data_IF_830220504134
#
_entry.id   IF_830220504134
#
_cell.length_a   1.000
_cell.length_b   1.000
_cell.length_c   1.000
_cell.angle_alpha   90.00
_cell.angle_beta   90.00
_cell.angle_gamma   90.00
#
_symmetry.space_group_name_H-M   'P 1'
#
loop_
_entity.id
_entity.type
_entity.pdbx_description
1 polymer ?
#
# COMPACT_ATOMS: atom_id res chain seq x y z
N UNK A 1 -17.68 12.64 -5.37
CA UNK A 1 -16.47 11.62 -5.06
C UNK A 1 -16.20 11.23 -3.75
N UNK A 2 -15.55 10.04 -3.13
CA UNK A 2 -15.19 10.10 -2.01
C UNK A 2 -13.99 9.63 -2.27
N UNK A 3 -13.11 9.24 -1.46
CA UNK A 3 -11.90 8.53 -1.38
C UNK A 3 -11.37 8.38 -0.68
N UNK A 4 -11.17 6.93 0.09
CA UNK A 4 -11.04 6.48 1.53
C UNK A 4 -9.19 5.48 0.88
N UNK A 5 -9.01 5.86 1.95
CA UNK A 5 -7.91 5.01 2.29
C UNK A 5 -8.10 3.31 2.60
N UNK A 6 -7.45 2.45 2.23
CA UNK A 6 -7.30 1.55 2.64
C UNK A 6 -6.04 0.95 3.20
N UNK A 7 -5.59 0.00 4.08
CA UNK A 7 -4.39 0.07 4.85
C UNK A 7 -4.56 -1.40 5.58
N UNK A 8 -3.42 -1.49 6.14
CA UNK A 8 -3.55 -2.93 7.34
C UNK A 8 -1.96 -3.17 7.28
N UNK A 9 -2.30 -4.28 8.57
CA UNK A 9 -0.80 -5.13 8.68
C UNK A 9 -0.46 -6.19 7.89
N UNK A 10 0.72 -6.30 7.68
CA UNK A 10 1.65 -7.47 6.49
C UNK A 10 0.43 -8.51 6.77
N UNK A 11 -0.47 -9.30 5.56
CA UNK A 11 -0.92 -10.61 5.42
C UNK A 11 -2.09 -10.63 6.19
N UNK A 12 -2.21 -9.21 6.45
CA UNK A 12 -3.36 -9.19 7.28
C UNK A 12 -5.09 -9.54 6.00
N UNK A 13 -4.54 -9.29 4.40
CA UNK A 13 -5.81 -9.56 3.66
C UNK A 13 -6.26 -8.26 2.93
N UNK A 14 -5.21 -6.98 3.28
CA UNK A 14 -6.09 -5.91 2.46
C UNK A 14 -5.96 -6.29 1.10
N UNK A 15 -5.41 -6.66 0.17
CA UNK A 15 -5.71 -7.16 -1.35
C UNK A 15 -6.95 -7.67 -1.37
N UNK A 16 -7.34 -8.59 -0.99
CA UNK A 16 -8.52 -9.24 -0.57
C UNK A 16 -9.62 -8.18 -0.45
N UNK A 17 -9.36 -7.59 0.53
CA UNK A 17 -10.50 -6.29 0.93
C UNK A 17 -10.92 -5.49 -0.19
N UNK A 18 -9.74 -5.01 -0.43
CA UNK A 18 -9.74 -4.11 -1.94
C UNK A 18 -10.58 -4.66 -3.22
N UNK A 19 -9.85 -6.04 -3.72
CA UNK A 19 -10.75 -7.20 -4.63
C UNK A 19 -12.28 -6.87 -4.07
N UNK A 20 -12.76 -7.44 -3.51
CA UNK A 20 -14.35 -6.84 -3.17
C UNK A 20 -14.83 -5.68 -3.25
N UNK A 21 -14.21 -4.51 -2.83
CA UNK A 21 -14.55 -3.19 -3.02
C UNK A 21 -14.27 -3.04 -4.52
N UNK A 22 -13.47 -3.46 -5.44
CA UNK A 22 -13.63 -3.55 -6.66
C UNK A 22 -14.82 -4.35 -7.85
N UNK A 23 -15.02 -5.52 -6.84
CA UNK A 23 -16.51 -6.10 -7.02
C UNK A 23 -17.49 -5.72 -7.42
N UNK A 24 -17.80 -4.66 -6.06
CA UNK A 24 -19.13 -3.88 -5.84
C UNK A 24 -18.90 -2.52 -6.57
N UNK A 25 -18.15 -1.97 -7.36
CA UNK A 25 -17.75 -0.88 -8.25
C UNK A 25 -16.54 0.28 -7.84
N UNK A 26 -16.14 -0.03 -6.50
CA UNK A 26 -15.14 0.62 -6.18
C UNK A 26 -13.95 0.74 -7.49
N UNK A 27 -13.87 2.07 -7.98
CA UNK A 27 -11.93 2.54 -7.93
C UNK A 27 -11.06 2.07 -7.03
N UNK A 28 -10.15 1.47 -7.45
CA UNK A 28 -9.17 0.97 -6.44
C UNK A 28 -7.77 1.75 -7.21
N UNK A 29 -7.38 2.62 -6.58
CA UNK A 29 -5.94 2.74 -7.04
C UNK A 29 -4.74 1.93 -5.74
N UNK A 30 -4.29 1.38 -6.47
CA UNK A 30 -3.02 0.85 -5.64
C UNK A 30 -1.65 1.51 -5.73
N UNK A 31 -1.46 1.84 -4.87
CA UNK A 31 0.10 2.54 -4.37
C UNK A 31 1.52 1.58 -4.69
N UNK A 32 1.30 0.01 -4.51
CA UNK A 32 2.43 -0.76 -5.04
C UNK A 32 2.30 -0.88 -6.68
N UNK A 33 1.48 -0.39 -7.35
CA UNK A 33 1.46 -0.75 -8.72
C UNK A 33 1.94 0.49 -9.07
N UNK A 34 1.47 1.67 -8.42
CA UNK A 34 2.60 3.11 -9.06
C UNK A 34 3.63 3.04 -8.64
N UNK A 35 4.24 2.57 -7.50
CA UNK A 35 5.18 2.25 -7.12
C UNK A 35 6.23 1.74 -7.86
N UNK A 36 5.73 0.94 -8.77
CA UNK A 36 6.49 -0.07 -10.07
C UNK A 36 6.27 0.67 -11.26
N UNK A 37 4.97 1.88 -11.49
CA UNK A 37 5.42 2.67 -12.46
C UNK A 37 6.05 3.97 -12.44
N UNK A 38 6.21 4.19 -11.66
CA UNK A 38 6.96 5.45 -10.96
C UNK A 38 8.58 5.70 -11.70
N UNK A 39 8.82 4.45 -11.53
CA UNK A 39 10.47 3.94 -11.47
C UNK A 39 10.67 3.34 -12.93
N UNK A 40 10.02 3.44 -13.68
CA UNK A 40 10.14 2.78 -15.35
C UNK A 40 11.06 3.46 -15.93
N UNK A 41 11.55 3.13 -17.16
CA UNK A 41 12.78 3.95 -17.79
C UNK A 41 12.39 5.02 -18.68
N UNK A 42 12.42 6.22 -18.32
CA UNK A 42 12.02 7.25 -19.03
C UNK A 42 11.02 8.30 -17.69
N UNK A 43 10.92 7.71 -16.81
CA UNK A 43 10.31 8.48 -15.76
C UNK A 43 10.95 9.73 -14.90
N UNK A 44 10.91 10.50 -14.12
CA UNK A 44 11.30 11.59 -13.16
C UNK A 44 12.15 10.70 -12.10
N UNK A 45 11.52 10.01 -11.50
CA UNK A 45 11.97 8.79 -10.37
C UNK A 45 13.18 8.14 -11.09
N UNK A 46 12.96 7.55 -11.82
CA UNK A 46 14.29 6.56 -12.60
C UNK A 46 15.41 8.02 -13.03
N UNK A 47 14.84 8.23 -13.32
CA UNK A 47 16.36 9.83 -13.73
C UNK A 47 16.97 9.91 -12.53
N UNK A 48 15.83 9.86 -11.84
CA UNK A 48 16.78 10.49 -10.41
C UNK A 48 17.40 9.61 -9.57
N UNK A 49 16.86 8.52 -9.45
CA UNK A 49 17.49 7.11 -9.24
C UNK A 49 19.06 6.73 -9.60
N UNK A 50 18.56 6.81 -10.83
CA UNK A 50 19.78 6.76 -11.96
C UNK A 50 21.10 7.77 -11.61
N UNK A 51 20.45 8.88 -11.68
CA UNK A 51 21.27 10.10 -11.07
C UNK A 51 21.99 9.98 -9.93
N UNK A 52 21.36 8.93 -8.60
CA UNK A 52 22.20 9.25 -7.56
C UNK A 52 22.56 8.13 -7.05
N UNK A 53 22.53 6.79 -7.97
CA UNK A 53 23.09 5.55 -7.68
C UNK A 53 24.11 5.48 -8.86
N UNK A 54 23.92 5.88 -9.96
CA UNK A 54 25.10 5.86 -11.03
C UNK A 54 24.51 4.87 -11.88
N UNK A 55 25.32 4.83 -13.19
CA UNK A 55 24.72 3.58 -14.26
C UNK A 55 24.64 2.23 -13.90
N UNK A 56 25.33 1.75 -12.58
CA UNK A 56 25.45 0.43 -12.12
C UNK A 56 24.14 0.05 -11.41
N UNK A 57 22.68 0.64 -11.12
CA UNK A 57 21.97 0.20 -10.53
C UNK A 57 20.86 0.21 -12.01
N UNK A 58 21.36 0.23 -13.29
CA UNK A 58 20.72 -0.35 -14.65
C UNK A 58 20.96 -1.35 -15.15
N UNK A 59 19.59 -1.77 -15.50
CA UNK A 59 19.90 -3.67 -16.14
C UNK A 59 20.29 -3.45 -17.59
N UNK A 60 20.67 -4.85 -18.11
CA UNK A 60 21.11 -4.62 -19.91
C UNK A 60 19.88 -4.56 -20.45
N UNK A 61 18.65 -4.10 -19.99
CA UNK A 61 17.34 -4.57 -20.76
C UNK A 61 16.90 -2.68 -20.31
N UNK A 62 17.89 -1.87 -20.10
CA UNK A 62 17.84 -0.69 -19.81
C UNK A 62 16.52 -0.12 -18.25
N UNK A 63 16.18 -1.58 -17.64
CA UNK A 63 15.02 -1.18 -16.55
C UNK A 63 15.99 -0.98 -15.02
N UNK A 64 15.87 -0.87 -13.77
CA UNK A 64 16.11 -0.83 -12.66
C UNK A 64 16.82 -2.22 -12.40
N UNK A 65 17.76 -2.23 -12.05
CA UNK A 65 18.60 -3.60 -11.31
C UNK A 65 18.06 -3.55 -10.22
N UNK A 66 16.97 -3.92 -9.67
CA UNK A 66 16.27 -4.08 -8.23
C UNK A 66 16.92 -4.97 -7.46
N UNK A 67 18.43 -5.97 -7.64
CA UNK A 67 18.98 -6.72 -6.58
C UNK A 67 19.97 -6.00 -6.57
N UNK A 68 20.81 -5.01 -7.31
CA UNK A 68 21.69 -4.51 -7.26
C UNK A 68 21.87 -3.28 -6.30
N UNK A 69 20.46 -2.54 -6.76
CA UNK A 69 19.88 -1.78 -6.17
C UNK A 69 19.35 -1.95 -4.46
N UNK A 70 18.77 -2.77 -4.51
CA UNK A 70 18.71 -3.90 -2.98
C UNK A 70 19.58 -4.07 -2.28
N UNK A 71 20.62 -4.65 -2.55
CA UNK A 71 22.08 -5.00 -2.00
C UNK A 71 22.65 -3.10 -1.77
N UNK A 72 22.57 -2.46 -2.33
CA UNK A 72 23.10 -1.15 -2.15
C UNK A 72 22.68 -0.26 -0.62
N UNK A 73 21.31 -0.36 -0.79
CA UNK A 73 20.10 0.12 0.08
C UNK A 73 20.17 -0.94 1.37
N UNK A 74 20.36 -2.35 1.08
CA UNK A 74 20.59 -2.70 2.48
C UNK A 74 21.43 -2.84 3.40
N UNK A 75 23.36 -2.48 2.61
CA UNK A 75 24.20 -2.05 3.40
C UNK A 75 24.17 -0.55 3.47
N UNK A 76 24.01 0.08 3.16
CA UNK A 76 23.75 1.86 3.30
C UNK A 76 22.35 2.42 3.87
N UNK A 77 21.97 2.71 5.27
CA UNK A 77 20.68 3.52 5.40
C UNK A 77 21.01 5.32 5.14
N UNK A 78 21.86 5.73 4.33
CA UNK A 78 21.76 6.97 4.13
C UNK A 78 21.20 6.74 2.09
N UNK A 79 21.92 5.53 1.73
CA UNK A 79 21.51 5.47 0.28
C UNK A 79 20.15 5.26 0.78
N UNK A 80 20.00 4.34 1.12
CA UNK A 80 18.54 3.66 1.69
C UNK A 80 17.07 5.03 1.52
N UNK A 81 17.41 6.01 2.84
CA UNK A 81 16.87 7.04 3.08
C UNK A 81 16.55 7.94 1.58
N UNK A 82 18.25 8.15 0.91
CA UNK A 82 17.52 9.20 -0.02
C UNK A 82 16.88 8.16 -1.58
N UNK A 83 17.08 6.84 -1.53
CA UNK A 83 15.90 6.27 -2.30
C UNK A 83 14.55 6.28 -2.12
N UNK A 84 14.21 5.86 -0.58
CA UNK A 84 12.74 6.31 0.41
C UNK A 84 12.67 7.98 -0.57
N UNK A 85 13.79 8.78 -0.34
CA UNK A 85 12.94 10.24 -0.50
C UNK A 85 12.53 10.50 -1.97
N UNK A 86 13.13 9.65 -3.09
CA UNK A 86 12.90 9.64 -4.42
C UNK A 86 11.58 8.90 -4.66
N UNK A 87 11.73 7.98 -4.21
CA UNK A 87 10.18 7.30 -4.60
C UNK A 87 9.04 7.38 -3.93
N UNK A 88 8.49 7.73 -2.80
CA UNK A 88 8.24 8.43 -2.18
C UNK A 88 7.33 9.36 -2.21
N UNK A 89 7.84 10.80 -2.76
CA UNK A 89 7.73 12.01 -3.29
C UNK A 89 7.17 11.68 -4.90
N UNK A 90 7.69 10.44 -5.53
CA UNK A 90 6.97 10.63 -6.74
C UNK A 90 5.63 9.55 -7.09
N UNK A 91 5.87 8.52 -5.91
CA UNK A 91 4.84 7.81 -5.76
C UNK A 91 3.66 8.46 -5.30
N UNK A 92 3.52 9.43 -4.33
CA UNK A 92 2.82 10.50 -3.44
C UNK A 92 1.89 11.62 -4.51
N UNK A 93 2.60 11.70 -5.83
CA UNK A 93 2.12 12.70 -6.52
C UNK A 93 1.57 12.00 -7.62
N UNK A 94 1.82 11.21 -7.59
CA UNK A 94 1.10 9.93 -9.01
C UNK A 94 -0.33 9.94 -8.48
N UNK A 95 -0.50 9.38 -7.18
CA UNK A 95 -1.03 9.13 -6.32
C UNK A 95 -2.41 10.46 -6.33
N UNK A 96 -2.01 11.13 -6.04
CA UNK A 96 -2.98 12.49 -6.44
C UNK A 96 -2.91 13.17 -7.23
N UNK A 97 -2.09 12.59 -8.33
CA UNK A 97 -2.98 13.24 -9.75
C UNK A 97 -3.83 12.35 -10.19
N UNK A 98 -4.08 11.33 -9.98
CA UNK A 98 -4.75 9.83 -10.23
C UNK A 98 -6.19 9.95 -9.29
N UNK A 99 -5.90 10.45 -8.08
CA UNK A 99 -7.09 11.49 -7.60
C UNK A 99 -7.74 12.28 -8.05
N UNK A 100 -6.77 13.77 -8.53
CA UNK A 100 -8.10 14.87 -9.27
C UNK A 100 -7.96 14.32 -10.86
N UNK A 101 -7.66 13.18 -11.17
CA UNK A 101 -8.02 12.82 -12.53
C UNK A 101 -9.74 12.02 -12.40
N UNK A 102 -9.47 11.27 -11.49
CA UNK A 102 -11.00 10.81 -11.30
C UNK A 102 -11.86 11.56 -10.76
N UNK A 103 -11.68 12.14 -9.99
CA UNK A 103 -12.31 13.56 -9.41
C UNK A 103 -12.76 14.85 -10.72
N UNK A 104 -12.22 14.52 -11.95
CA UNK A 104 -12.45 15.07 -12.75
C UNK A 104 -13.94 14.04 -13.96
N UNK A 105 -13.15 12.68 -13.92
CA UNK A 105 -14.20 11.68 -14.99
C UNK A 105 -15.18 10.78 -13.92
N UNK A 106 -14.91 10.75 -12.64
CA UNK A 106 -15.98 10.09 -12.18
C UNK A 106 -16.63 10.61 -10.99
N UNK A 107 -16.99 11.86 -10.77
CA UNK A 107 -17.77 12.56 -9.65
C UNK A 107 -18.30 11.90 -8.69
N UNK A 108 -19.37 11.01 -8.92
CA UNK A 108 -19.52 9.96 -8.34
C UNK A 108 -19.33 8.69 -7.38
N UNK A 109 -17.85 8.58 -7.88
CA UNK A 109 -17.20 7.78 -7.99
C UNK A 109 -17.12 7.18 -6.49
N UNK A 110 -17.04 5.69 -5.69
CA UNK A 110 -16.07 5.69 -4.41
C UNK A 110 -14.36 4.96 -5.09
N UNK A 111 -13.94 5.67 -4.27
CA UNK A 111 -12.25 5.27 -4.86
C UNK A 111 -12.14 4.98 -3.83
N UNK A 112 -11.27 3.96 -3.51
CA UNK A 112 -10.49 2.92 -2.44
C UNK A 112 -9.07 3.40 -3.00
N UNK A 113 -8.26 3.76 -2.03
CA UNK A 113 -6.73 4.05 -2.35
C UNK A 113 -5.64 3.06 -1.21
N UNK A 114 -5.49 1.84 -1.80
CA UNK A 114 -4.56 0.54 -0.90
C UNK A 114 -3.17 1.54 -0.85
N UNK A 115 -2.51 2.02 0.43
CA UNK A 115 -1.51 2.12 0.43
C UNK A 115 -0.93 1.41 1.50
N UNK A 116 -0.23 0.34 1.64
CA UNK A 116 0.81 -0.25 2.57
C UNK A 116 1.13 0.69 3.37
N UNK A 117 1.37 0.13 4.70
CA UNK A 117 1.65 1.29 5.81
C UNK A 117 1.57 2.38 6.30
N UNK A 118 -0.02 2.98 5.33
CA UNK A 118 -0.38 4.37 5.51
C UNK A 118 0.09 4.96 6.37
N UNK A 119 -0.70 4.39 7.71
CA UNK A 119 -0.23 4.91 9.18
C UNK A 119 0.46 4.42 9.93
N UNK A 120 1.66 4.33 9.43
CA UNK A 120 2.91 3.77 10.13
C UNK A 120 4.08 4.74 9.60
N UNK A 121 3.90 5.49 8.46
CA UNK A 121 4.45 6.45 7.85
C UNK A 121 4.05 7.50 7.38
N UNK A 122 3.28 8.16 6.13
CA UNK A 122 2.93 8.91 6.11
C UNK A 122 1.67 9.63 6.20
N UNK A 123 0.87 9.09 6.78
CA UNK A 123 -0.91 9.50 7.48
C UNK A 123 -1.99 9.58 6.33
N UNK A 124 -3.12 9.79 6.58
CA UNK A 124 -3.91 10.34 5.56
C UNK A 124 -3.92 11.37 4.67
N UNK A 125 -3.96 11.98 5.98
CA UNK A 125 -3.39 13.70 5.24
C UNK A 125 -2.51 14.56 3.87
N UNK A 126 -1.69 13.60 4.38
CA UNK A 126 -1.20 13.37 2.87
C UNK A 126 -1.25 12.94 1.36
N UNK A 127 -2.47 12.72 1.60
CA UNK A 127 -3.53 11.87 0.21
C UNK A 127 -4.54 12.84 -0.01
N UNK A 128 -5.17 13.39 1.54
CA UNK A 128 -6.00 14.49 1.44
C UNK A 128 -7.61 13.23 1.39
N UNK A 129 -7.18 12.22 1.98
CA UNK A 129 -8.40 11.28 2.52
C UNK A 129 -9.63 11.28 3.24
N UNK A 130 -10.68 11.01 3.02
CA UNK A 130 -11.99 11.47 3.77
C UNK A 130 -12.50 10.51 4.73
N UNK A 131 -11.70 9.47 4.70
CA UNK A 131 -11.34 8.57 5.70
C UNK A 131 -10.52 6.93 5.62
N UNK A 132 -10.24 6.45 6.77
CA UNK A 132 -9.28 5.24 6.50
C UNK A 132 -10.00 4.03 7.21
N UNK A 133 -9.89 2.82 5.80
CA UNK A 133 -10.48 1.76 6.61
C UNK A 133 -8.97 0.75 6.91
N UNK A 134 -9.03 0.24 7.92
CA UNK A 134 -8.04 -0.71 8.58
C UNK A 134 -8.39 -2.15 8.28
N UNK A 135 -7.58 -2.99 7.46
CA UNK A 135 -7.67 -4.39 8.03
C UNK A 135 -7.04 -5.01 8.91
N UNK A 136 -7.70 -5.78 9.51
CA UNK A 136 -7.12 -6.56 10.58
C UNK A 136 -6.96 -8.01 10.38
N UNK A 137 -6.41 -8.76 11.07
CA UNK A 137 -6.59 -10.35 11.24
C UNK A 137 -5.57 -10.68 12.60
N UNK A 138 -6.18 -11.70 13.07
CA UNK A 138 -5.34 -12.29 14.35
C UNK A 138 -3.95 -12.48 13.78
N UNK A 139 -2.50 -12.50 15.01
CA UNK A 139 -1.42 -12.78 14.72
C UNK A 139 -1.30 -14.05 13.84
N UNK A 140 -1.55 -15.23 14.47
CA UNK A 140 -1.85 -16.76 13.95
C UNK A 140 -1.77 -16.58 12.69
N UNK A 141 -2.78 -16.14 12.56
CA UNK A 141 -3.41 -16.12 10.79
C UNK A 141 -1.90 -15.56 10.05
N UNK A 142 -1.46 -14.29 10.54
CA UNK A 142 -0.49 -13.45 9.72
C UNK A 142 0.44 -14.54 9.52
N UNK A 143 0.90 -14.97 10.33
CA UNK A 143 2.28 -15.95 10.92
C UNK A 143 2.60 -16.81 9.99
N UNK A 144 1.01 -17.56 9.51
CA UNK A 144 0.17 -18.97 8.76
C UNK A 144 0.16 -18.49 7.23
N UNK A 145 -0.33 -16.92 6.84
CA UNK A 145 -0.14 -16.88 5.92
C UNK A 145 0.97 -16.13 4.75
N UNK A 146 2.43 -15.45 5.90
CA UNK A 146 3.73 -15.29 5.48
C UNK A 146 4.61 -16.42 5.38
N UNK A 147 4.10 -17.35 6.29
CA UNK A 147 4.64 -18.75 6.34
C UNK A 147 4.46 -19.57 4.77
N UNK A 148 3.08 -19.32 4.57
CA UNK A 148 2.47 -20.14 2.94
C UNK A 148 3.03 -19.11 1.96
N UNK A 149 3.24 -18.00 2.01
CA UNK A 149 2.88 -16.78 0.80
C UNK A 149 4.89 -17.09 0.57
N UNK A 150 5.70 -16.41 1.76
CA UNK A 150 6.87 -16.13 1.12
C UNK A 150 7.82 -17.32 1.86
N UNK A 151 7.65 -18.34 2.45
CA UNK A 151 8.40 -19.46 2.73
C UNK A 151 9.11 -18.96 3.97
N UNK A 152 9.14 -17.70 5.18
CA UNK A 152 9.73 -17.22 5.78
C UNK A 152 10.19 -18.14 6.85
N UNK A 153 11.32 -18.05 7.95
CA UNK A 153 11.33 -18.70 8.80
C UNK A 153 10.97 -18.12 10.09
N UNK A 154 10.04 -18.21 11.48
CA UNK A 154 9.40 -17.91 12.14
C UNK A 154 9.92 -16.60 13.09
N UNK A 155 11.65 -16.63 13.18
CA UNK A 155 12.34 -15.22 13.65
C UNK A 155 11.84 -14.07 12.49
N UNK A 156 12.11 -14.91 11.17
CA UNK A 156 12.21 -13.03 10.25
C UNK A 156 10.43 -13.23 10.05
N UNK A 157 9.20 -13.88 10.35
CA UNK A 157 7.89 -13.35 10.64
C UNK A 157 8.08 -12.87 11.37
N UNK A 158 8.19 -13.01 12.68
CA UNK A 158 8.13 -12.20 13.91
C UNK A 158 9.20 -10.77 13.68
N UNK A 159 10.18 -10.60 13.47
CA UNK A 159 10.69 -9.45 12.95
C UNK A 159 9.93 -8.29 12.24
N UNK A 160 9.43 -8.77 10.84
CA UNK A 160 8.51 -8.50 10.33
C UNK A 160 6.95 -7.86 10.93
N UNK A 161 6.33 -8.46 12.11
CA UNK A 161 5.48 -8.38 12.62
C UNK A 161 5.65 -7.21 13.43
N UNK A 162 6.81 -7.55 14.09
CA UNK A 162 7.28 -6.01 14.91
C UNK A 162 7.90 -5.01 14.80
N UNK A 163 8.08 -5.30 13.54
CA UNK A 163 8.92 -3.79 12.72
C UNK A 163 7.28 -3.22 12.49
N UNK A 164 6.21 -2.95 12.49
CA UNK A 164 5.10 -2.39 12.56
C UNK A 164 4.37 -1.93 13.58
N UNK A 165 3.89 -0.90 13.80
CA UNK A 165 2.83 -0.24 14.80
C UNK A 165 2.07 -1.26 15.31
N UNK A 166 1.72 -1.32 16.27
CA UNK A 166 0.84 -2.08 17.16
C UNK A 166 -0.54 -2.12 16.23
N UNK A 167 -1.08 -3.35 15.96
CA UNK A 167 -2.62 -3.65 15.35
C UNK A 167 -3.67 -2.21 16.40
N UNK A 168 -3.46 -2.11 17.34
CA UNK A 168 -4.43 -1.46 18.35
C UNK A 168 -4.59 -0.42 18.48
N UNK A 169 -2.95 0.03 17.79
CA UNK A 169 -3.15 1.69 17.52
C UNK A 169 -3.50 2.51 16.13
N UNK A 170 -3.44 1.15 15.16
CA UNK A 170 -3.79 1.92 13.87
C UNK A 170 -5.27 1.73 13.96
N UNK A 171 -5.93 0.83 14.45
CA UNK A 171 -7.60 0.51 15.18
C UNK A 171 -8.00 2.14 15.71
N UNK A 172 -7.22 2.51 16.33
CA UNK A 172 -7.68 4.18 17.32
C UNK A 172 -7.93 4.76 16.36
N UNK A 173 -6.82 4.39 15.04
CA UNK A 173 -6.70 5.93 14.03
C UNK A 173 -7.80 5.64 12.76
N UNK A 174 -8.41 4.28 12.33
CA UNK A 174 -9.59 4.29 11.78
C UNK A 174 -10.71 4.57 12.17
N UNK A 175 -11.22 5.30 10.61
CA UNK A 175 -12.64 5.33 10.91
C UNK A 175 -13.49 4.24 10.53
N UNK A 176 -12.80 3.11 9.92
CA UNK A 176 -13.43 1.81 9.70
C UNK A 176 -12.56 0.60 9.96
N UNK A 177 -13.20 -0.62 10.57
CA UNK A 177 -12.35 -1.85 10.61
C UNK A 177 -12.69 -3.20 10.11
N UNK A 178 -12.11 -3.23 9.14
CA UNK A 178 -12.49 -4.94 8.57
C UNK A 178 -11.43 -5.84 9.26
N UNK A 179 -12.29 -6.88 9.85
CA UNK A 179 -11.76 -8.10 10.64
C UNK A 179 -11.81 -9.10 9.86
N UNK A 180 -10.62 -9.70 9.07
CA UNK A 180 -10.27 -10.70 8.29
C UNK A 180 -9.84 -12.10 8.78
N UNK A 181 -10.06 -12.19 10.30
CA UNK A 181 -9.86 -13.15 11.42
C UNK A 181 -10.83 -14.21 10.93
N UNK A 182 -12.08 -13.79 10.24
CA UNK A 182 -13.11 -15.30 9.89
C UNK A 182 -12.99 -15.80 8.73
N UNK A 183 -14.18 -16.54 8.00
CA UNK A 183 -14.31 -16.34 6.87
C UNK A 183 -14.21 -15.29 5.27
N UNK A 184 -13.91 -15.86 4.60
CA UNK A 184 -14.02 -14.96 3.63
C UNK A 184 -15.23 -13.95 3.79
N UNK A 185 -16.15 -14.77 3.82
CA UNK A 185 -18.02 -14.78 3.89
C UNK A 185 -18.20 -13.87 5.08
N UNK A 186 -17.84 -13.97 6.01
CA UNK A 186 -17.87 -12.86 6.78
C UNK A 186 -17.08 -11.53 6.58
N UNK A 187 -15.78 -11.51 5.78
CA UNK A 187 -14.98 -10.43 5.39
C UNK A 187 -16.42 -9.66 4.73
N UNK A 188 -16.83 -10.84 3.86
CA UNK A 188 -17.79 -10.18 2.34
C UNK A 188 -18.72 -9.24 2.84
N UNK A 189 -19.18 -10.21 4.23
CA UNK A 189 -20.40 -9.16 4.29
C UNK A 189 -19.87 -7.57 5.05
N UNK A 190 -19.04 -8.03 5.89
CA UNK A 190 -18.48 -6.00 6.49
C UNK A 190 -18.18 -5.24 5.51
N UNK A 191 -17.41 -5.42 4.52
CA UNK A 191 -17.61 -5.08 3.33
C UNK A 191 -18.73 -4.05 2.35
N UNK A 192 -19.75 -5.27 2.42
CA UNK A 192 -20.63 -5.58 1.76
C UNK A 192 -21.53 -4.27 2.53
N UNK A 193 -21.43 -3.66 3.84
CA UNK A 193 -22.07 -3.40 4.82
C UNK A 193 -21.40 -1.55 4.76
N UNK A 194 -20.00 -1.53 4.65
CA UNK A 194 -19.25 -0.42 4.35
C UNK A 194 -19.26 -0.12 3.44
N UNK A 195 -19.46 -0.77 1.94
CA UNK A 195 -19.78 -0.08 0.94
C UNK A 195 -21.48 0.58 0.81
N UNK A 196 -22.27 0.16 1.26
CA UNK A 196 -23.36 0.83 1.69
C UNK A 196 -23.46 2.36 1.79
N UNK A 197 -22.92 2.21 3.61
CA UNK A 197 -22.16 3.11 4.35
C UNK A 197 -21.91 4.26 2.95
N UNK A 198 -20.80 3.89 2.42
CA UNK A 198 -20.02 4.91 1.33
C UNK A 198 -21.03 5.25 0.35
N UNK A 199 -21.58 4.45 0.46
CA UNK A 199 -22.32 5.29 -0.83
C UNK A 199 -23.63 6.45 -0.38
N UNK A 200 -24.14 5.95 0.91
CA UNK A 200 -25.48 6.88 1.46
C UNK A 200 -24.67 8.03 2.35
N UNK A 201 -23.73 8.36 2.31
CA UNK A 201 -22.89 9.79 2.69
C UNK A 201 -22.77 10.45 2.09
#
# INVERSE_FOLDING_TARGET
>A
MKVIGLTGGIATGVTTVAQMFRDMGAIVVEADQIAREVVEPGTGAYQKIVGAFGKKVVGRDGTLDRKVLGEIVFNDTVARRRLNAITHQEIRQHILAEIERLRATNPDAVVIVDIPLLLDTTGPEAFNLEGVIVVVARREQQIERLKARDGLSPDAIEQRLDAQRPVTEKEAEADWVIDNSGSLEETRRQVELLWQELLMQ
#
